data_IF_164159408074
#
_entry.id   IF_164159408074
#
_cell.length_a   1.000
_cell.length_b   1.000
_cell.length_c   1.000
_cell.angle_alpha   90.00
_cell.angle_beta   90.00
_cell.angle_gamma   90.00
#
_symmetry.space_group_name_H-M   'P 1'
#
loop_
_entity.id
_entity.type
_entity.pdbx_description
1 polymer ?
#
# COMPACT_ATOMS: atom_id res chain seq x y z
N UNK A 1 39.71 -6.14 -18.64
CA UNK A 1 38.23 -5.85 -18.71
C UNK A 1 37.40 -7.03 -18.00
N UNK A 2 37.30 -6.55 -16.53
CA UNK A 2 36.86 -8.05 -15.99
C UNK A 2 35.34 -7.36 -15.39
N UNK A 3 34.51 -8.22 -16.56
CA UNK A 3 33.02 -8.06 -15.70
C UNK A 3 32.54 -9.15 -14.62
N UNK A 4 32.23 -7.97 -13.41
CA UNK A 4 31.85 -8.63 -11.96
C UNK A 4 30.55 -8.95 -12.24
N UNK A 5 30.13 -10.31 -12.37
CA UNK A 5 28.46 -11.01 -12.13
C UNK A 5 28.26 -10.77 -10.72
N UNK A 6 27.53 -10.48 -10.46
CA UNK A 6 26.82 -10.27 -9.08
C UNK A 6 26.06 -11.78 -8.89
N UNK A 7 26.91 -12.69 -8.26
CA UNK A 7 25.75 -14.03 -7.84
C UNK A 7 25.23 -13.42 -6.85
N UNK A 8 24.12 -13.83 -7.05
CA UNK A 8 22.70 -13.14 -6.25
C UNK A 8 22.39 -14.63 -5.48
N UNK A 9 23.03 -15.04 -4.41
CA UNK A 9 22.82 -16.59 -3.87
C UNK A 9 21.34 -16.52 -3.21
N UNK A 10 20.75 -17.58 -3.85
CA UNK A 10 19.07 -17.81 -3.52
C UNK A 10 19.47 -18.87 -2.97
N UNK A 11 19.35 -18.58 -1.40
CA UNK A 11 18.81 -19.38 -0.51
C UNK A 11 17.54 -19.92 -0.34
N UNK A 12 16.88 -21.18 -0.92
CA UNK A 12 15.37 -21.27 -0.44
C UNK A 12 15.81 -22.07 0.41
N UNK A 13 15.03 -21.85 1.54
CA UNK A 13 14.49 -22.08 2.35
C UNK A 13 13.40 -22.63 2.36
N UNK A 14 12.86 -23.87 2.42
CA UNK A 14 11.46 -23.95 2.61
C UNK A 14 11.17 -24.02 3.75
N UNK A 15 10.08 -23.36 4.25
CA UNK A 15 9.68 -22.86 5.83
C UNK A 15 8.35 -23.61 6.04
N UNK A 16 9.11 -24.34 7.16
CA UNK A 16 7.90 -24.98 8.04
C UNK A 16 7.00 -23.74 8.69
N UNK A 17 6.54 -22.34 8.25
CA UNK A 17 6.71 -21.02 8.47
C UNK A 17 4.97 -20.60 8.90
N UNK A 18 3.78 -21.61 7.42
CA UNK A 18 3.17 -21.17 7.07
C UNK A 18 1.39 -20.82 7.71
N UNK A 19 1.36 -21.38 9.31
CA UNK A 19 0.80 -21.13 10.20
C UNK A 19 0.71 -19.48 10.99
N UNK A 20 2.00 -19.35 11.27
CA UNK A 20 2.42 -18.92 12.55
C UNK A 20 2.01 -17.20 11.84
N UNK A 21 2.10 -16.47 10.29
CA UNK A 21 1.99 -15.27 9.80
C UNK A 21 0.74 -15.01 9.73
N UNK A 22 -0.43 -15.73 9.38
CA UNK A 22 -1.64 -15.78 9.42
C UNK A 22 -2.43 -14.74 10.94
N UNK A 23 -1.85 -14.77 12.04
CA UNK A 23 -2.30 -14.14 13.16
C UNK A 23 -1.75 -12.83 13.30
N UNK A 24 -0.80 -13.07 12.23
CA UNK A 24 0.81 -11.17 12.82
C UNK A 24 -0.07 -10.02 11.81
N UNK A 25 -0.97 -10.55 10.70
CA UNK A 25 -1.24 -9.29 9.75
C UNK A 25 -2.47 -8.76 10.26
N UNK A 26 -3.44 -9.47 10.64
CA UNK A 26 -4.88 -9.18 11.37
C UNK A 26 -4.41 -8.53 12.70
N UNK A 27 -3.53 -8.95 13.47
CA UNK A 27 -3.11 -8.56 15.01
C UNK A 27 -1.90 -7.16 15.19
N UNK A 28 -1.54 -6.80 13.90
CA UNK A 28 -0.28 -5.94 13.68
C UNK A 28 -0.83 -5.32 14.86
N UNK A 29 0.28 -4.85 15.26
CA UNK A 29 0.16 -3.70 16.36
C UNK A 29 0.27 -2.24 15.77
N UNK A 30 -0.56 -1.56 15.95
CA UNK A 30 -1.53 -0.15 15.74
C UNK A 30 -0.64 0.87 16.24
N UNK A 31 0.36 1.95 15.42
CA UNK A 31 0.86 2.96 16.20
C UNK A 31 -0.34 3.92 16.23
N UNK A 32 -0.55 4.70 16.97
CA UNK A 32 -0.74 6.02 17.43
C UNK A 32 -0.02 6.68 17.32
N UNK A 33 -0.63 7.70 16.35
CA UNK A 33 0.77 9.07 16.77
C UNK A 33 0.67 10.27 17.55
N UNK A 34 -0.96 10.17 18.23
CA UNK A 34 -1.17 11.26 19.01
C UNK A 34 -0.69 10.62 20.69
N UNK A 35 -0.82 9.25 20.72
CA UNK A 35 0.03 8.61 21.99
C UNK A 35 1.88 8.90 21.59
N UNK A 36 1.75 8.10 20.51
CA UNK A 36 3.41 7.87 20.59
C UNK A 36 3.44 6.66 21.22
N UNK A 37 2.61 5.52 21.27
CA UNK A 37 2.68 4.27 21.05
C UNK A 37 1.80 3.07 20.44
N UNK A 38 1.96 1.83 20.43
CA UNK A 38 0.96 1.11 20.19
C UNK A 38 -0.34 0.97 20.90
N UNK A 39 -0.96 0.87 20.11
CA UNK A 39 -2.33 0.25 20.60
C UNK A 39 -2.60 -1.18 21.36
N UNK A 40 -3.13 -1.44 22.19
CA UNK A 40 -3.65 -2.77 23.11
C UNK A 40 -4.94 -3.01 22.46
N UNK A 41 -4.86 -4.85 22.66
CA UNK A 41 -6.34 -5.40 21.93
C UNK A 41 -7.15 -4.69 22.40
N UNK A 42 -7.78 -4.29 23.34
CA UNK A 42 -8.43 -3.57 24.10
C UNK A 42 -9.04 -2.12 23.64
N UNK A 43 -8.10 -1.36 23.20
CA UNK A 43 -8.31 -0.12 22.76
C UNK A 43 -8.96 -0.28 21.15
N UNK A 44 -8.44 -1.03 20.53
CA UNK A 44 -8.71 -1.78 19.23
C UNK A 44 -9.95 -2.06 18.90
N UNK A 45 -10.81 -2.52 20.13
CA UNK A 45 -12.12 -3.06 20.53
C UNK A 45 -13.11 -3.55 19.42
N UNK A 46 -14.07 -4.24 19.48
CA UNK A 46 -14.73 -4.78 18.48
C UNK A 46 -14.58 -4.25 16.96
N UNK A 47 -14.32 -4.99 16.22
CA UNK A 47 -13.80 -5.26 14.57
C UNK A 47 -15.30 -6.25 14.17
N UNK A 48 -15.29 -5.46 12.48
CA UNK A 48 -15.89 -6.10 11.87
C UNK A 48 -14.55 -6.31 10.75
N UNK A 49 -15.18 -7.77 10.66
CA UNK A 49 -13.78 -8.09 9.33
C UNK A 49 -14.07 -8.57 8.23
N UNK A 50 -13.95 -8.46 7.36
CA UNK A 50 -15.08 -8.43 5.76
C UNK A 50 -13.66 -9.59 4.95
N UNK A 51 -12.35 -9.20 4.83
CA UNK A 51 -11.73 -9.76 4.17
C UNK A 51 -10.21 -10.75 5.34
N UNK A 52 -9.67 -11.58 5.14
CA UNK A 52 -8.30 -11.94 5.21
C UNK A 52 -7.17 -11.29 4.10
N UNK A 53 -6.06 -11.55 5.05
CA UNK A 53 -5.01 -11.00 3.71
C UNK A 53 -4.81 -11.57 2.73
N UNK A 54 -5.15 -13.15 2.58
CA UNK A 54 -5.55 -13.88 1.71
C UNK A 54 -6.17 -13.67 0.14
N UNK A 55 -7.53 -13.84 1.28
CA UNK A 55 -8.49 -12.91 0.07
C UNK A 55 -8.22 -11.46 -0.34
N UNK A 56 -7.84 -10.58 0.09
CA UNK A 56 -7.58 -9.31 -0.47
C UNK A 56 -6.31 -9.62 -1.10
N UNK A 57 -5.36 -10.36 -0.84
CA UNK A 57 -4.47 -10.61 -2.11
C UNK A 57 -4.92 -11.49 -3.18
N UNK A 58 -5.89 -12.02 -3.00
CA UNK A 58 -6.39 -12.69 -4.15
C UNK A 58 -7.41 -11.86 -5.18
N UNK A 59 -7.89 -10.70 -4.67
CA UNK A 59 -8.63 -9.30 -5.60
C UNK A 59 -7.84 -8.91 -5.81
N UNK A 60 -6.50 -8.32 -5.56
CA UNK A 60 -5.59 -7.89 -6.09
C UNK A 60 -4.59 -8.66 -7.22
N UNK A 61 -4.54 -9.95 -7.03
CA UNK A 61 -4.05 -10.43 -8.77
C UNK A 61 -5.22 -11.52 -8.89
N UNK A 62 -5.80 -11.00 -9.49
CA UNK A 62 -6.99 -12.14 -9.71
C UNK A 62 -6.85 -13.06 -10.77
N UNK A 63 -5.35 -12.90 -11.77
CA UNK A 63 -5.07 -13.78 -12.70
C UNK A 63 -3.65 -14.04 -12.41
N UNK A 64 -2.91 -13.99 -11.32
CA UNK A 64 -1.58 -14.40 -11.14
C UNK A 64 -1.64 -15.91 -11.29
N UNK A 65 -0.72 -16.18 -11.56
CA UNK A 65 -0.82 -18.06 -10.97
C UNK A 65 -0.38 -18.32 -10.01
N UNK A 66 0.32 -17.33 -9.13
CA UNK A 66 0.65 -17.62 -7.56
C UNK A 66 1.37 -16.14 -7.09
N UNK A 67 0.71 -16.20 -5.61
CA UNK A 67 1.34 -14.98 -4.38
C UNK A 67 1.83 -15.34 -3.57
N UNK A 68 3.14 -14.39 -3.91
CA UNK A 68 4.26 -15.32 -2.96
C UNK A 68 3.87 -14.16 -1.31
N UNK A 69 4.59 -14.30 -0.39
CA UNK A 69 4.76 -13.12 1.12
C UNK A 69 6.07 -13.30 1.06
N UNK A 70 6.87 -11.77 0.62
CA UNK A 70 7.89 -11.36 1.04
C UNK A 70 8.10 -10.36 2.46
N UNK A 71 8.89 -10.39 3.72
CA UNK A 71 9.08 -9.22 4.55
C UNK A 71 10.39 -8.68 4.15
N UNK A 72 9.92 -7.37 4.06
CA UNK A 72 11.47 -6.38 3.41
C UNK A 72 11.22 -5.62 4.33
N UNK A 73 12.58 -5.63 5.05
CA UNK A 73 13.12 -4.48 6.46
C UNK A 73 13.64 -3.29 5.45
N UNK A 74 13.43 -1.76 6.03
CA UNK A 74 13.75 -0.52 5.36
C UNK A 74 15.63 -0.82 5.98
N UNK A 75 16.18 -0.16 5.26
CA UNK A 75 17.42 0.37 6.11
C UNK A 75 16.81 2.31 6.51
N UNK A 76 17.66 2.71 7.57
CA UNK A 76 17.75 3.84 8.00
C UNK A 76 17.46 5.00 7.09
N UNK A 77 18.17 4.83 5.72
CA UNK A 77 17.98 5.66 5.37
C UNK A 77 16.87 5.93 3.89
N UNK A 78 16.74 4.32 3.78
CA UNK A 78 15.42 4.03 2.75
C UNK A 78 14.02 4.68 3.64
N UNK A 79 14.16 4.28 4.80
CA UNK A 79 13.42 5.00 6.40
C UNK A 79 12.98 6.52 5.81
N UNK A 80 13.88 6.94 6.58
CA UNK A 80 14.31 8.50 6.16
C UNK A 80 13.53 8.87 4.57
N UNK A 81 14.18 8.50 3.47
CA UNK A 81 13.68 8.94 2.36
C UNK A 81 12.19 8.88 1.88
N UNK A 82 11.39 7.94 2.20
CA UNK A 82 10.29 7.18 2.38
C UNK A 82 9.34 8.51 3.44
N UNK A 83 9.54 8.79 4.75
CA UNK A 83 9.45 9.41 5.35
C UNK A 83 9.32 11.17 4.66
N UNK A 84 10.56 11.40 4.25
CA UNK A 84 10.11 13.15 3.82
C UNK A 84 9.62 12.90 2.48
N UNK A 85 9.39 11.85 1.71
CA UNK A 85 8.74 11.67 0.46
C UNK A 85 7.31 11.99 1.09
N UNK A 86 6.55 10.99 1.39
CA UNK A 86 5.05 11.28 2.31
C UNK A 86 5.08 12.26 3.28
N UNK A 87 5.98 13.14 3.69
CA UNK A 87 5.85 14.25 4.66
C UNK A 87 5.59 13.84 6.23
N UNK A 88 5.45 12.71 6.70
CA UNK A 88 5.53 12.12 8.12
C UNK A 88 6.21 11.22 8.43
N UNK A 89 6.04 10.64 9.77
CA UNK A 89 6.92 9.61 10.10
C UNK A 89 6.13 8.22 10.58
N UNK A 90 7.00 7.01 10.50
CA UNK A 90 6.04 6.22 10.73
C UNK A 90 7.17 5.33 11.95
N UNK A 91 6.86 4.42 12.74
CA UNK A 91 7.88 3.43 13.62
C UNK A 91 8.46 2.47 12.59
N UNK A 92 7.55 1.61 12.06
CA UNK A 92 7.82 0.24 11.29
C UNK A 92 9.30 0.68 10.48
N UNK A 93 9.91 -0.43 10.60
CA UNK A 93 11.12 -1.13 9.69
C UNK A 93 11.07 -1.54 9.41
N UNK A 94 9.79 -2.53 9.33
CA UNK A 94 9.73 -4.19 8.20
C UNK A 94 8.65 -4.15 7.83
N UNK A 95 8.34 -3.90 6.39
CA UNK A 95 6.41 -4.19 5.64
C UNK A 95 6.35 -5.57 5.16
N UNK A 96 5.05 -6.73 5.29
CA UNK A 96 5.09 -7.56 4.49
C UNK A 96 4.12 -7.20 2.98
N UNK A 97 4.60 -8.04 1.81
CA UNK A 97 4.26 -7.92 0.79
C UNK A 97 3.66 -8.75 0.08
N UNK A 98 2.71 -8.49 -0.81
CA UNK A 98 2.33 -9.71 -1.08
C UNK A 98 2.76 -9.89 -2.91
N UNK A 99 3.35 -10.66 -3.96
CA UNK A 99 3.54 -10.26 -4.75
C UNK A 99 2.97 -11.36 -5.56
N UNK A 100 2.18 -10.70 -6.90
CA UNK A 100 1.72 -11.32 -7.75
C UNK A 100 2.52 -12.11 -8.81
N UNK A 101 2.62 -13.00 -9.54
CA UNK A 101 3.31 -13.78 -10.48
C UNK A 101 2.43 -14.60 -11.35
N UNK A 102 2.69 -14.12 -12.66
CA UNK A 102 1.99 -14.96 -13.63
C UNK A 102 3.59 -15.09 -14.82
N UNK A 103 4.00 -16.51 -14.98
CA UNK A 103 4.61 -17.18 -16.25
C UNK A 103 6.37 -16.92 -15.12
N UNK A 104 6.41 -16.20 -14.11
CA UNK A 104 7.84 -15.41 -13.76
C UNK A 104 7.84 -14.28 -13.87
N UNK A 105 7.00 -13.29 -14.28
CA UNK A 105 6.61 -12.08 -14.14
C UNK A 105 6.03 -11.51 -13.11
N UNK A 106 6.33 -10.39 -12.55
CA UNK A 106 5.41 -9.82 -11.31
C UNK A 106 4.42 -8.96 -12.10
N UNK A 107 3.38 -9.25 -11.48
CA UNK A 107 2.00 -8.30 -11.72
C UNK A 107 1.55 -7.19 -10.71
N UNK A 108 2.64 -7.68 -9.69
CA UNK A 108 1.93 -6.33 -9.18
C UNK A 108 2.70 -6.63 -7.58
N UNK A 109 2.09 -5.64 -6.82
CA UNK A 109 2.99 -5.58 -5.24
C UNK A 109 1.85 -5.09 -4.55
N UNK A 110 1.05 -6.01 -3.16
CA UNK A 110 0.43 -5.12 -2.55
C UNK A 110 1.00 -5.50 -0.75
N UNK A 111 0.22 -4.23 -0.20
CA UNK A 111 0.85 -4.24 1.20
C UNK A 111 -0.47 -3.73 2.02
N UNK A 112 -0.36 -4.63 3.39
CA UNK A 112 -1.44 -3.62 5.09
C UNK A 112 -0.99 -2.80 5.06
N UNK A 113 -1.69 -1.81 5.16
CA UNK A 113 -1.79 -0.57 6.02
C UNK A 113 -2.26 -0.68 7.00
N UNK A 114 -2.29 -0.32 8.38
CA UNK A 114 -2.89 -0.08 9.56
C UNK A 114 -2.55 1.35 9.69
N UNK A 115 -4.10 2.53 9.64
CA UNK A 115 -4.28 3.48 9.65
C UNK A 115 -5.34 4.17 10.74
N UNK A 116 -5.20 4.87 11.48
CA UNK A 116 -5.84 5.51 12.23
C UNK A 116 -6.99 6.11 11.95
N UNK A 117 -8.65 5.70 11.81
CA UNK A 117 -9.48 6.64 11.39
C UNK A 117 -10.19 8.07 12.00
N UNK A 118 -11.17 7.99 12.69
CA UNK A 118 -11.15 9.00 14.12
C UNK A 118 -10.92 8.43 15.36
N UNK A 119 -11.09 7.55 16.03
CA UNK A 119 -10.95 6.69 16.73
C UNK A 119 -10.11 5.47 17.01
N UNK A 120 -10.39 4.54 16.05
CA UNK A 120 -10.27 3.04 15.69
C UNK A 120 -9.00 3.51 14.02
N UNK A 121 -8.48 2.05 14.81
CA UNK A 121 -7.53 1.72 13.22
C UNK A 121 -8.43 0.96 12.08
N UNK A 122 -8.19 1.15 11.33
CA UNK A 122 -8.40 0.67 9.80
C UNK A 122 -7.69 -0.11 9.21
N UNK A 123 -7.78 -1.36 9.12
CA UNK A 123 -7.25 -2.51 8.21
C UNK A 123 -7.02 -2.62 6.74
N UNK A 124 -6.68 -1.98 5.74
CA UNK A 124 -6.73 -2.28 4.33
C UNK A 124 -5.40 -2.75 3.48
N UNK A 125 -5.82 -3.33 2.59
CA UNK A 125 -4.77 -3.51 1.47
C UNK A 125 -4.73 -2.65 0.39
N UNK A 126 -3.38 -2.19 -0.11
CA UNK A 126 -3.43 -1.45 -1.64
C UNK A 126 -2.57 -2.10 -2.32
N UNK A 127 -2.93 -2.64 -3.54
CA UNK A 127 -2.47 -3.25 -4.64
C UNK A 127 -1.78 -2.30 -5.89
N UNK A 128 -0.21 -2.25 -5.90
CA UNK A 128 0.59 -1.84 -7.24
C UNK A 128 0.95 -2.22 -8.34
N UNK A 129 0.50 -1.83 -9.37
CA UNK A 129 0.84 -2.66 -10.99
C UNK A 129 2.45 -2.15 -10.81
N UNK A 130 3.30 -2.98 -11.88
CA UNK A 130 4.40 -2.59 -12.57
C UNK A 130 4.84 -1.50 -13.02
N UNK A 131 3.89 -0.93 -13.35
CA UNK A 131 3.53 1.12 -13.64
C UNK A 131 3.84 1.91 -12.61
N UNK A 132 3.48 1.32 -11.57
CA UNK A 132 3.34 2.21 -9.83
C UNK A 132 2.12 2.99 -9.54
N UNK A 133 1.28 2.23 -10.56
CA UNK A 133 0.00 2.65 -10.44
C UNK A 133 -1.12 1.84 -9.06
N UNK A 134 -1.70 2.45 -8.26
CA UNK A 134 -2.62 1.38 -7.77
C UNK A 134 -3.63 1.00 -8.39
N UNK A 135 -4.05 -0.52 -8.33
CA UNK A 135 -4.61 -1.65 -8.73
C UNK A 135 -5.93 -1.79 -8.19
N UNK A 136 -5.82 -1.79 -6.91
CA UNK A 136 -7.15 -1.70 -5.88
C UNK A 136 -6.15 -1.39 -4.93
N UNK A 137 -7.96 -0.77 -3.85
CA UNK A 137 -7.46 -0.69 -2.59
C UNK A 137 -8.78 -1.62 -1.67
N UNK A 138 -8.37 -2.72 -1.05
CA UNK A 138 -9.33 -2.83 -0.44
C UNK A 138 -9.59 -3.18 1.24
N UNK A 139 -10.88 -2.99 1.87
CA UNK A 139 -10.71 -2.85 3.38
C UNK A 139 -10.74 -4.25 3.73
N UNK A 140 -9.91 -4.40 5.00
CA UNK A 140 -10.03 -5.91 5.70
C UNK A 140 -10.73 -5.72 6.94
N UNK A 141 -10.41 -4.94 7.98
CA UNK A 141 -11.17 -4.59 8.98
C UNK A 141 -11.18 -2.79 9.27
N UNK A 142 -12.60 -2.99 9.78
CA UNK A 142 -13.11 -1.94 10.34
C UNK A 142 -13.60 -1.61 11.50
N UNK A 143 -12.82 -0.83 12.32
CA UNK A 143 -13.12 -0.66 14.01
C UNK A 143 -14.24 0.64 13.99
N UNK A 144 -14.39 1.35 13.63
CA UNK A 144 -15.26 2.47 13.95
C UNK A 144 -16.83 2.57 13.48
N UNK A 145 -17.36 3.28 14.64
CA UNK A 145 -19.11 2.80 14.09
C UNK A 145 -19.57 3.63 13.00
N UNK A 146 -18.86 4.38 12.66
CA UNK A 146 -19.36 5.61 11.44
C UNK A 146 -17.81 5.33 10.17
N UNK A 147 -18.51 5.88 8.79
CA UNK A 147 -17.62 5.84 8.03
C UNK A 147 -17.68 4.34 7.19
N UNK A 148 -17.85 3.75 7.49
CA UNK A 148 -18.39 2.24 6.98
C UNK A 148 -18.00 1.87 5.06
N UNK A 149 -18.41 3.00 4.56
CA UNK A 149 -18.42 4.08 3.15
C UNK A 149 -17.29 3.78 2.31
N UNK A 150 -16.48 3.87 3.51
CA UNK A 150 -14.75 3.61 2.75
C UNK A 150 -14.48 2.24 2.04
N UNK A 151 -14.80 1.33 2.78
CA UNK A 151 -15.19 -0.14 2.03
C UNK A 151 -15.88 0.00 0.99
N UNK A 152 -16.47 0.49 0.25
CA UNK A 152 -17.46 0.43 -0.67
C UNK A 152 -16.61 0.81 -1.96
N UNK A 153 -16.53 0.01 -2.88
CA UNK A 153 -15.60 -0.47 -4.20
C UNK A 153 -16.26 0.76 -4.90
N UNK A 154 -17.11 1.77 -4.90
CA UNK A 154 -17.65 2.72 -5.67
C UNK A 154 -16.58 3.97 -5.18
N UNK A 155 -16.28 3.76 -3.96
CA UNK A 155 -15.60 4.82 -3.35
C UNK A 155 -13.42 4.72 -3.17
N UNK A 156 -13.34 3.63 -3.27
CA UNK A 156 -11.99 2.93 -3.53
C UNK A 156 -11.35 3.00 -4.79
N UNK A 157 -12.60 3.29 -6.19
CA UNK A 157 -12.57 3.30 -7.55
C UNK A 157 -11.84 4.04 -7.43
N UNK A 158 -11.71 5.36 -6.79
CA UNK A 158 -11.14 7.07 -7.19
C UNK A 158 -9.85 6.72 -6.64
N UNK A 159 -8.90 5.87 -6.03
CA UNK A 159 -7.37 4.93 -6.31
C UNK A 159 -6.80 4.98 -7.29
N UNK A 160 -7.49 3.90 -7.97
CA UNK A 160 -6.90 3.48 -8.80
C UNK A 160 -6.39 4.07 -10.11
N UNK A 161 -5.09 3.85 -10.71
CA UNK A 161 -4.56 4.70 -11.59
C UNK A 161 -3.57 5.71 -11.20
N UNK A 162 -3.95 5.64 -9.65
CA UNK A 162 -3.06 7.14 -8.87
C UNK A 162 -1.86 6.53 -8.69
N UNK A 163 -0.72 7.18 -9.31
CA UNK A 163 0.74 7.30 -8.33
C UNK A 163 1.40 7.72 -7.58
N UNK A 164 2.24 7.76 -7.50
CA UNK A 164 3.41 8.67 -6.11
C UNK A 164 3.32 10.17 -5.79
N UNK A 165 2.99 10.33 -7.64
CA UNK A 165 3.08 11.89 -7.48
C UNK A 165 1.74 12.58 -7.67
N UNK A 166 0.37 11.91 -7.72
CA UNK A 166 -1.05 12.51 -7.56
C UNK A 166 -0.75 13.10 -5.89
N UNK A 167 -1.64 14.21 -5.62
CA UNK A 167 -2.15 14.37 -4.35
C UNK A 167 -2.53 13.28 -3.33
N UNK A 168 -3.29 12.46 -3.96
CA UNK A 168 -3.86 11.88 -2.85
C UNK A 168 -4.71 12.74 -2.22
N UNK A 169 -5.39 13.70 -1.69
CA UNK A 169 -5.86 14.26 -1.10
C UNK A 169 -7.01 14.84 -1.03
N UNK A 170 -8.01 15.27 -0.05
CA UNK A 170 -9.53 15.59 0.11
C UNK A 170 -9.65 16.47 -0.26
N UNK A 171 -10.68 17.37 -0.91
CA UNK A 171 -11.05 18.45 -2.22
C UNK A 171 -9.94 18.36 -3.15
N UNK A 172 -9.25 17.82 -3.26
CA UNK A 172 -8.15 17.60 -4.99
C UNK A 172 -8.50 17.12 -6.13
N UNK A 173 -7.70 15.92 -5.50
CA UNK A 173 -8.20 14.41 -6.45
C UNK A 173 -8.93 13.27 -5.53
N UNK A 174 -9.68 13.13 -4.47
CA UNK A 174 -9.92 12.05 -3.54
C UNK A 174 -11.18 12.93 -3.13
N UNK A 175 -12.59 12.93 -3.18
CA UNK A 175 -13.67 13.10 -3.30
C UNK A 175 -14.18 12.37 -1.64
N UNK A 176 -14.64 13.57 -0.50
CA UNK A 176 -14.72 13.07 0.58
C UNK A 176 -16.05 12.43 0.74
N UNK A 177 -16.29 11.73 1.89
CA UNK A 177 -17.19 10.47 2.66
C UNK A 177 -17.71 11.64 4.00
N UNK A 178 -18.76 12.60 3.56
CA UNK A 178 -19.47 12.97 4.71
C UNK A 178 -19.55 12.23 6.27
N UNK A 179 -19.17 12.64 7.49
CA UNK A 179 -19.04 12.13 8.46
C UNK A 179 -17.53 10.69 8.66
N UNK A 180 -17.34 10.95 7.49
CA UNK A 180 -16.33 9.76 7.84
C UNK A 180 -14.40 10.52 7.30
N UNK A 181 -14.25 12.17 7.13
CA UNK A 181 -12.95 12.82 6.78
C UNK A 181 -11.98 12.14 6.66
N UNK A 182 -11.96 11.96 8.75
CA UNK A 182 -10.59 11.27 8.87
C UNK A 182 -9.91 9.99 8.82
N UNK A 183 -11.26 9.05 8.53
CA UNK A 183 -11.15 7.82 7.64
C UNK A 183 -10.44 8.01 6.26
N UNK A 184 -10.73 8.98 5.55
CA UNK A 184 -10.73 9.28 4.16
C UNK A 184 -9.38 9.52 3.92
N UNK A 185 -9.01 10.64 5.02
CA UNK A 185 -7.43 11.12 5.31
C UNK A 185 -6.29 10.17 5.66
N UNK A 186 -6.92 9.43 6.43
CA UNK A 186 -5.60 8.84 6.82
C UNK A 186 -5.56 7.34 5.75
N UNK A 187 -6.66 6.62 5.12
CA UNK A 187 -6.50 5.86 4.19
C UNK A 187 -6.00 6.86 2.79
N UNK A 188 -6.40 8.04 2.48
CA UNK A 188 -5.06 8.66 1.55
C UNK A 188 -3.79 8.56 1.91
N UNK A 189 -3.63 9.04 3.16
CA UNK A 189 -2.15 8.51 3.77
C UNK A 189 -1.52 7.43 3.46
N UNK A 190 -1.78 6.58 3.82
CA UNK A 190 -1.65 5.10 3.54
C UNK A 190 -1.66 4.30 2.58
N UNK A 191 -2.56 5.12 1.47
CA UNK A 191 -2.27 4.51 -0.12
C UNK A 191 -0.95 5.38 -0.67
N UNK A 192 -0.86 6.54 -0.66
CA UNK A 192 0.53 7.04 -0.66
C UNK A 192 1.80 6.51 0.09
N UNK A 193 1.59 6.15 1.21
CA UNK A 193 2.68 5.30 1.53
C UNK A 193 3.22 4.58 0.74
N UNK A 194 1.83 3.40 0.56
CA UNK A 194 2.09 2.09 0.26
C UNK A 194 2.43 2.70 -1.40
N UNK A 195 2.57 3.51 -2.28
CA UNK A 195 2.72 3.78 -3.68
C UNK A 195 4.12 4.19 -3.46
N UNK A 196 4.78 5.32 -2.49
CA UNK A 196 6.23 5.62 -2.19
C UNK A 196 6.95 3.97 -2.04
N UNK A 197 6.48 3.52 -0.76
CA UNK A 197 7.05 2.57 -0.73
C UNK A 197 7.56 1.27 -1.92
N UNK A 198 6.31 1.00 -2.79
CA UNK A 198 6.67 0.29 -3.80
C UNK A 198 7.64 1.16 -4.93
N UNK A 199 7.47 2.12 -4.82
CA UNK A 199 8.64 2.63 -5.93
C UNK A 199 10.12 2.75 -5.29
N UNK A 200 10.29 2.78 -4.14
CA UNK A 200 11.62 3.27 -3.89
C UNK A 200 12.34 1.49 -3.31
N UNK A 201 11.36 0.63 -3.61
CA UNK A 201 12.12 -0.89 -2.72
C UNK A 201 12.22 -1.86 -4.19
N UNK A 202 11.69 -1.28 -5.07
CA UNK A 202 11.26 -2.52 -6.32
C UNK A 202 11.48 -1.66 -7.45
N UNK A 203 10.57 -0.48 -8.13
CA UNK A 203 10.67 0.21 -9.40
C UNK A 203 11.57 0.55 -9.40
N UNK A 204 12.20 1.65 -8.22
CA UNK A 204 13.41 2.18 -8.42
C UNK A 204 14.62 1.31 -9.08
N UNK A 205 14.98 0.01 -8.10
CA UNK A 205 15.73 -0.46 -8.30
C UNK A 205 15.72 -1.30 -9.88
N UNK A 206 14.87 -1.83 -10.24
CA UNK A 206 14.40 -2.00 -11.55
C UNK A 206 14.74 -1.00 -12.95
N UNK A 207 14.77 0.24 -12.04
CA UNK A 207 15.10 1.39 -13.67
C UNK A 207 13.82 1.88 -13.97
N UNK A 208 12.76 1.63 -13.11
CA UNK A 208 11.23 1.99 -13.42
C UNK A 208 10.90 3.20 -13.04
N UNK A 209 11.29 3.72 -11.65
CA UNK A 209 10.77 4.29 -10.67
C UNK A 209 10.45 6.20 -11.63
N UNK A 210 11.20 6.45 -12.20
CA UNK A 210 11.26 8.25 -12.60
C UNK A 210 10.65 8.24 -14.10
N UNK A 211 11.12 6.72 -14.90
CA UNK A 211 10.91 6.86 -16.59
C UNK A 211 9.06 7.04 -16.75
N UNK A 212 9.04 5.76 -16.17
CA UNK A 212 6.88 6.24 -16.36
C UNK A 212 6.59 7.51 -16.20
N UNK A 213 6.46 7.93 -14.96
CA UNK A 213 5.66 9.03 -14.80
C UNK A 213 5.92 10.26 -15.71
N UNK A 214 7.26 10.17 -16.55
CA UNK A 214 7.88 10.66 -17.33
C UNK A 214 6.83 10.88 -18.84
N UNK A 215 6.81 9.84 -19.39
CA UNK A 215 5.70 9.05 -20.25
C UNK A 215 4.51 9.19 -20.33
N UNK A 216 4.14 9.23 -19.49
CA UNK A 216 2.24 9.10 -19.35
C UNK A 216 2.17 10.74 -18.40
N UNK A 217 3.13 11.30 -18.81
CA UNK A 217 2.86 13.31 -18.28
C UNK A 217 2.53 13.44 -20.10
N UNK A 218 3.12 12.76 -20.86
CA UNK A 218 3.11 13.22 -22.46
C UNK A 218 1.75 12.87 -23.17
N UNK A 219 0.46 11.62 -21.95
CA UNK A 219 -0.87 11.90 -22.86
C UNK A 219 -1.28 13.10 -22.65
N UNK A 220 -1.80 13.05 -23.61
CA UNK A 220 -3.13 14.05 -23.94
C UNK A 220 -4.28 14.66 -23.16
N UNK A 221 -4.26 14.54 -21.46
CA UNK A 221 -5.05 15.07 -21.09
C UNK A 221 -4.32 16.33 -20.33
N UNK A 222 -2.75 16.28 -20.27
CA UNK A 222 -2.01 17.82 -19.36
C UNK A 222 -1.74 18.42 -20.81
N UNK A 223 -2.06 18.46 -21.62
CA UNK A 223 -2.18 19.36 -23.10
C UNK A 223 -3.60 19.49 -23.58
N UNK A 224 -4.43 19.16 -23.20
CA UNK A 224 -5.95 19.28 -23.20
C UNK A 224 -6.52 20.50 -21.88
N UNK A 225 -5.78 20.52 -20.70
CA UNK A 225 -6.16 20.80 -20.08
C UNK A 225 -5.49 22.56 -19.62
N UNK A 226 -4.39 22.52 -20.38
CA UNK A 226 -3.91 23.80 -20.54
C UNK A 226 -3.78 24.86 -21.80
N UNK A 227 -4.57 23.93 -22.58
CA UNK A 227 -5.37 24.52 -24.10
C UNK A 227 -6.74 25.02 -24.20
N UNK A 228 -7.66 24.81 -22.80
CA UNK A 228 -9.03 25.55 -22.67
C UNK A 228 -9.81 24.80 -23.16
N UNK A 229 -10.21 23.67 -24.32
CA UNK A 229 -10.83 23.24 -24.75
C UNK A 229 -11.90 22.35 -24.03
#
# INVERSE_FOLDING_TARGET
>A
MLRRILNIAIFGSVSLGFLATFAHAQNAPVWDDELKRYLTAQEMGQEDVYLTPEEAAKLMFPDSDHIRNEVITLSPEQKKLIQERIGWNFPETSFDFFIGETKGKIDGWALIQNTIGKHKPMTYMVGVDPQGEVLNVEVLVYRESRGSEVRKKRFNYQYQGKTPYHPIRINRDIINISGATMSVRSMSAGVKRSLVLVEELFLKPLGKGNAINMANRSDKGFLESLLGF
#
